data_IF_807945322210
#
_entry.id   IF_807945322210
#
_cell.length_a   1.000
_cell.length_b   1.000
_cell.length_c   1.000
_cell.angle_alpha   90.00
_cell.angle_beta   90.00
_cell.angle_gamma   90.00
#
_symmetry.space_group_name_H-M   'P 1'
#
loop_
_entity.id
_entity.type
_entity.pdbx_description
1 polymer ?
#
# COMPACT_ATOMS: atom_id res chain seq x y z
N UNK A 1 -26.50 -16.10 8.14
CA UNK A 1 -25.75 -15.24 7.62
C UNK A 1 -25.63 -14.29 9.40
N UNK A 2 -24.63 -14.60 10.07
CA UNK A 2 -24.52 -13.79 11.55
C UNK A 2 -23.24 -13.79 12.14
N UNK A 3 -22.50 -14.77 10.99
CA UNK A 3 -21.32 -15.11 11.89
C UNK A 3 -19.67 -14.09 11.57
N UNK A 4 -19.98 -13.03 10.66
CA UNK A 4 -18.92 -12.75 9.92
C UNK A 4 -19.09 -11.10 11.03
N UNK A 5 -19.96 -10.45 10.91
CA UNK A 5 -20.37 -9.23 11.51
C UNK A 5 -19.16 -8.75 12.94
N UNK A 6 -18.82 -10.28 13.50
CA UNK A 6 -18.71 -9.81 15.17
C UNK A 6 -17.05 -10.22 14.94
N UNK A 7 -16.25 -11.00 14.28
CA UNK A 7 -15.10 -11.47 13.69
C UNK A 7 -14.07 -9.80 13.47
N UNK A 8 -14.58 -9.07 12.58
CA UNK A 8 -14.09 -7.91 12.27
C UNK A 8 -13.99 -7.07 13.55
N UNK A 9 -14.72 -6.74 13.96
CA UNK A 9 -14.84 -5.78 15.83
C UNK A 9 -13.99 -6.49 16.84
N UNK A 10 -13.36 -7.51 16.10
CA UNK A 10 -12.25 -7.47 17.85
C UNK A 10 -10.46 -7.82 16.35
N UNK A 11 -10.81 -7.22 15.29
CA UNK A 11 -9.65 -7.39 14.33
C UNK A 11 -8.75 -6.41 15.06
N UNK A 12 -7.12 -6.99 15.69
CA UNK A 12 -6.02 -6.06 15.64
C UNK A 12 -6.15 -4.40 14.42
N UNK A 13 -6.13 -3.70 14.75
CA UNK A 13 -5.54 -2.50 14.03
C UNK A 13 -4.75 -2.46 12.98
N UNK A 14 -4.06 -3.23 12.93
CA UNK A 14 -3.11 -4.13 11.80
C UNK A 14 -3.66 -4.88 10.70
N UNK A 15 -4.70 -5.64 11.11
CA UNK A 15 -5.54 -6.72 10.47
C UNK A 15 -6.08 -6.17 9.83
N UNK A 16 -7.07 -5.23 10.52
CA UNK A 16 -7.92 -3.80 9.69
C UNK A 16 -7.43 -2.81 8.40
N UNK A 17 -5.98 -2.59 9.00
CA UNK A 17 -5.39 -1.75 7.68
C UNK A 17 -4.61 -2.52 6.87
N UNK A 18 -4.36 -3.97 7.08
CA UNK A 18 -4.03 -4.46 5.84
C UNK A 18 -5.62 -5.38 5.11
N UNK A 19 -6.44 -5.54 5.42
CA UNK A 19 -7.46 -5.32 5.12
C UNK A 19 -7.61 -4.37 4.02
N UNK A 20 -7.81 -3.05 4.45
CA UNK A 20 -8.19 -2.13 3.95
C UNK A 20 -6.86 -1.55 2.53
N UNK A 21 -5.47 -2.08 3.18
CA UNK A 21 -4.86 -2.37 1.87
C UNK A 21 -5.13 -3.17 0.89
N UNK A 22 -6.36 -4.20 0.76
CA UNK A 22 -6.67 -4.59 -0.36
C UNK A 22 -8.35 -4.40 -0.98
N UNK A 23 -8.87 -3.60 -0.07
CA UNK A 23 -10.16 -3.21 -0.72
C UNK A 23 -10.15 -2.47 -1.91
N UNK A 24 -8.78 -1.70 -2.17
CA UNK A 24 -8.59 -0.99 -3.70
C UNK A 24 -7.66 -1.69 -4.26
N UNK A 25 -7.76 -2.38 -5.53
CA UNK A 25 -7.00 -2.80 -6.35
C UNK A 25 -5.52 -2.15 -6.83
N UNK A 26 -5.88 -0.86 -6.91
CA UNK A 26 -4.83 0.44 -7.05
C UNK A 26 -4.07 0.08 -6.10
N UNK A 27 -4.15 -0.26 -5.05
CA UNK A 27 -2.70 -0.06 -3.88
C UNK A 27 -2.18 -1.57 -4.30
N UNK A 28 -2.83 -2.36 -4.05
CA UNK A 28 -2.34 -3.67 -4.18
C UNK A 28 -0.95 -3.46 -5.36
N UNK A 29 -1.80 -3.26 -6.68
CA UNK A 29 -0.63 -2.69 -7.85
C UNK A 29 0.70 -2.16 -8.00
N UNK A 30 -0.05 -0.83 -7.17
CA UNK A 30 1.05 -0.15 -7.04
C UNK A 30 2.29 -0.84 -5.95
N UNK A 31 1.94 -1.49 -4.64
CA UNK A 31 2.78 -2.05 -3.74
C UNK A 31 3.59 -2.55 -4.40
N UNK A 32 2.75 -3.71 -5.31
CA UNK A 32 3.35 -4.98 -6.32
C UNK A 32 4.53 -4.35 -6.76
N UNK A 33 4.39 -3.36 -7.87
CA UNK A 33 5.58 -3.09 -8.25
C UNK A 33 6.80 -2.38 -7.71
N UNK A 34 6.92 -2.04 -6.74
CA UNK A 34 7.29 -1.23 -5.50
C UNK A 34 7.94 -2.00 -4.15
N UNK A 35 7.19 -3.63 -4.57
CA UNK A 35 7.88 -4.57 -3.58
C UNK A 35 9.37 -5.15 -4.61
N UNK A 36 9.39 -4.95 -5.91
CA UNK A 36 10.65 -5.30 -6.28
C UNK A 36 12.30 -4.54 -5.73
N UNK A 37 11.99 -3.40 -6.07
CA UNK A 37 12.90 -2.06 -5.99
C UNK A 37 12.63 -0.70 -5.68
N UNK A 38 12.96 0.03 -5.29
CA UNK A 38 12.38 1.88 -5.38
C UNK A 38 12.03 1.43 -6.87
N UNK A 39 11.15 2.57 -7.04
CA UNK A 39 10.73 3.47 -8.63
C UNK A 39 10.49 4.70 -8.23
N UNK A 40 10.84 5.60 -9.38
CA UNK A 40 10.28 6.85 -9.38
C UNK A 40 8.72 6.70 -9.91
N UNK A 41 8.16 8.23 -10.09
CA UNK A 41 6.93 7.74 -10.47
C UNK A 41 6.81 7.50 -12.30
N UNK A 42 7.69 7.85 -12.90
CA UNK A 42 7.46 7.41 -14.29
C UNK A 42 7.79 6.32 -14.38
N UNK A 43 9.00 5.29 -13.90
CA UNK A 43 9.66 4.21 -13.70
C UNK A 43 8.21 3.20 -13.27
N UNK A 44 7.52 4.00 -12.06
CA UNK A 44 5.90 2.76 -11.77
C UNK A 44 5.02 3.11 -12.75
N UNK A 45 5.22 3.85 -13.08
CA UNK A 45 4.04 4.37 -14.75
C UNK A 45 4.44 3.19 -15.84
N UNK A 46 5.33 3.48 -16.15
CA UNK A 46 5.61 2.01 -17.11
C UNK A 46 5.54 1.02 -16.82
N UNK A 47 5.84 0.80 -15.45
CA UNK A 47 5.04 -1.01 -14.89
C UNK A 47 3.85 -1.33 -14.83
N UNK A 48 3.21 -0.42 -14.92
CA UNK A 48 1.99 -0.68 -14.33
C UNK A 48 0.62 0.16 -15.33
N UNK A 49 1.43 1.52 -16.31
CA UNK A 49 0.31 2.47 -16.91
C UNK A 49 -0.56 1.27 -17.85
N UNK A 50 -0.29 0.39 -18.07
CA UNK A 50 -1.42 -0.30 -19.42
C UNK A 50 -2.59 -0.55 -18.28
N UNK A 51 -2.19 -0.63 -16.97
CA UNK A 51 -3.59 -1.48 -16.05
C UNK A 51 -4.47 -0.02 -15.06
N UNK A 52 -3.96 1.06 -15.30
CA UNK A 52 -3.80 1.93 -14.19
C UNK A 52 -3.88 3.38 -15.16
N UNK A 53 -4.58 4.70 -14.91
CA UNK A 53 -4.54 5.86 -15.15
C UNK A 53 -3.65 6.64 -14.52
N UNK A 54 -2.76 7.50 -14.34
CA UNK A 54 -1.59 8.32 -13.84
C UNK A 54 -2.64 9.05 -12.59
N UNK A 55 -3.37 9.39 -12.51
CA UNK A 55 -4.48 10.05 -11.49
C UNK A 55 -4.79 8.50 -10.30
N UNK A 56 -4.96 7.61 -10.64
CA UNK A 56 -4.73 6.33 -9.98
C UNK A 56 -3.66 5.89 -9.38
N UNK A 57 -2.53 5.81 -10.05
CA UNK A 57 -1.47 6.03 -9.50
C UNK A 57 -0.50 6.78 -8.05
N UNK A 58 -1.20 7.84 -8.41
CA UNK A 58 -1.05 8.89 -7.56
C UNK A 58 -1.88 8.49 -6.01
N UNK A 59 -3.12 8.54 -7.00
CA UNK A 59 -4.34 8.19 -5.55
C UNK A 59 -3.20 6.99 -4.44
N UNK A 60 -3.35 6.22 -5.22
CA UNK A 60 -2.47 5.12 -4.52
C UNK A 60 -0.97 4.93 -3.88
N UNK A 61 -0.11 5.78 -4.56
CA UNK A 61 0.66 6.15 -3.59
C UNK A 61 0.34 7.30 -2.48
N UNK A 62 -0.63 7.96 -2.31
CA UNK A 62 -0.72 8.88 -1.20
C UNK A 62 -1.49 7.81 -0.07
N UNK A 63 -2.13 7.28 -0.59
CA UNK A 63 -2.73 6.39 0.51
C UNK A 63 -2.14 5.01 1.06
N UNK A 64 -0.90 4.46 0.24
CA UNK A 64 0.01 3.29 0.69
C UNK A 64 1.27 4.26 1.54
N UNK A 65 1.72 5.58 1.44
CA UNK A 65 2.29 6.16 2.43
C UNK A 65 1.29 6.52 3.82
N UNK A 66 0.37 7.18 3.06
CA UNK A 66 -0.71 7.50 4.64
C UNK A 66 -0.94 6.16 5.86
N UNK A 67 -1.12 5.09 4.89
CA UNK A 67 -1.12 3.22 5.97
C UNK A 67 0.83 3.39 6.07
N UNK A 68 1.29 3.55 5.50
CA UNK A 68 3.21 3.54 6.14
C UNK A 68 3.21 2.10 5.24
N UNK A 69 3.00 1.93 4.36
CA UNK A 69 3.34 0.65 3.53
C UNK A 69 4.05 1.29 2.53
N UNK A 70 4.98 2.40 2.41
CA UNK A 70 6.00 3.15 1.72
C UNK A 70 6.12 4.36 1.99
N UNK A 71 7.15 4.59 1.62
CA UNK A 71 8.33 5.51 2.18
C UNK A 71 8.75 6.49 0.62
N UNK A 72 9.06 7.43 0.74
CA UNK A 72 9.68 8.63 -0.36
C UNK A 72 10.96 9.66 0.44
N UNK A 73 11.52 9.61 -0.89
CA UNK A 73 12.99 11.02 -0.46
C UNK A 73 12.63 12.05 -0.62
N UNK A 74 11.36 12.56 -0.94
CA UNK A 74 11.35 13.62 -1.27
C UNK A 74 11.03 14.61 -0.36
N UNK A 75 11.17 16.15 0.15
CA UNK A 75 11.45 16.56 1.05
C UNK A 75 9.80 16.61 2.31
N UNK A 76 10.09 16.71 3.06
CA UNK A 76 8.82 16.89 3.91
C UNK A 76 7.90 17.79 3.69
N UNK A 77 8.49 19.02 3.15
CA UNK A 77 8.06 20.68 3.26
C UNK A 77 7.46 20.74 2.18
N UNK A 78 7.22 20.24 1.03
CA UNK A 78 6.77 19.68 -0.38
C UNK A 78 5.31 19.63 -0.40
N UNK A 79 4.22 20.74 -0.98
CA UNK A 79 3.22 20.12 -0.86
C UNK A 79 2.76 19.29 -2.28
N UNK A 80 3.88 19.04 -3.52
CA UNK A 80 3.68 18.36 -4.59
C UNK A 80 5.27 17.63 -4.70
N UNK A 81 5.19 16.52 -4.63
CA UNK A 81 6.76 15.52 -4.64
C UNK A 81 7.30 15.82 -5.80
N UNK A 82 8.31 16.04 -5.80
CA UNK A 82 9.13 16.44 -6.94
C UNK A 82 9.03 14.97 -8.26
N UNK A 83 9.49 15.13 -9.54
CA UNK A 83 8.99 13.70 -10.62
C UNK A 83 10.26 13.01 -10.19
N UNK A 84 11.19 13.14 -9.53
CA UNK A 84 12.59 12.46 -9.62
C UNK A 84 12.27 11.67 -7.88
N UNK A 85 11.11 12.19 -7.33
CA UNK A 85 11.31 11.26 -5.83
C UNK A 85 10.74 9.69 -5.98
N UNK A 86 11.99 9.05 -5.30
CA UNK A 86 12.23 7.34 -5.21
C UNK A 86 10.82 7.08 -4.44
N UNK A 87 10.22 6.38 -4.54
CA UNK A 87 8.72 5.23 -3.44
C UNK A 87 9.64 4.13 -3.43
N UNK A 88 9.85 3.58 -2.20
CA UNK A 88 10.30 2.53 -1.90
C UNK A 88 9.25 2.03 -0.64
N UNK A 89 9.15 0.62 -1.20
CA UNK A 89 8.07 -0.51 -0.01
C UNK A 89 8.88 -1.12 1.20
N UNK A 90 8.14 -0.56 1.92
CA UNK A 90 8.36 -1.06 3.74
C UNK A 90 8.58 -2.31 3.70
N UNK A 91 9.25 -3.41 2.66
CA UNK A 91 8.91 -4.93 3.00
C UNK A 91 8.76 -5.40 4.72
N UNK A 92 9.35 -4.84 5.25
CA UNK A 92 9.68 -5.34 6.62
C UNK A 92 8.17 -5.42 7.22
N UNK A 93 7.30 -3.96 7.09
CA UNK A 93 5.79 -4.00 7.62
C UNK A 93 4.56 -4.71 6.99
N UNK A 94 5.10 -4.89 5.07
CA UNK A 94 4.02 -5.46 4.46
C UNK A 94 4.17 -7.02 4.89
N UNK A 95 5.31 -7.72 5.44
CA UNK A 95 5.54 -9.57 5.86
C UNK A 95 4.84 -9.20 7.17
N UNK A 96 4.96 -8.06 8.05
CA UNK A 96 4.46 -8.05 9.31
C UNK A 96 3.23 -8.56 9.68
N UNK A 97 2.92 -7.35 9.15
CA UNK A 97 1.18 -7.11 8.96
C UNK A 97 0.18 -8.49 8.07
N UNK A 98 0.71 -9.07 7.26
CA UNK A 98 0.36 -10.03 6.22
C UNK A 98 0.44 -11.41 7.26
N UNK A 99 1.50 -11.65 8.09
CA UNK A 99 1.98 -12.36 9.23
C UNK A 99 0.69 -12.57 10.45
N UNK A 100 0.67 -11.18 10.72
CA UNK A 100 -0.62 -11.18 11.81
C UNK A 100 -2.05 -11.08 11.38
N UNK A 101 -2.13 -10.90 9.69
CA UNK A 101 -3.40 -11.46 9.34
C UNK A 101 -3.78 -12.78 9.52
N UNK A 102 -2.53 -13.98 8.66
CA UNK A 102 -2.70 -14.77 9.23
C UNK A 102 -3.00 -15.73 9.89
N UNK A 103 -2.48 -15.30 11.30
CA UNK A 103 -2.22 -15.05 12.85
C UNK A 103 -3.65 -15.57 13.32
N UNK A 104 -4.27 -14.40 12.70
CA UNK A 104 -5.79 -13.90 12.96
C UNK A 104 -6.68 -14.36 12.54
N UNK A 105 -6.55 -15.24 10.79
CA UNK A 105 -7.53 -16.13 10.72
C UNK A 105 -7.39 -17.65 10.83
N UNK A 106 -5.88 -17.92 10.65
CA UNK A 106 -6.07 -18.96 11.08
C UNK A 106 -6.02 -19.72 12.70
N UNK A 107 -6.02 -19.01 13.90
CA UNK A 107 -5.88 -19.31 15.11
C UNK A 107 -4.33 -19.57 15.55
#
# INVERSE_FOLDING_TARGET
MARDDNLMKHAPARVALFQELFSAPSRVLVLRALLPRPLDFNELFDVIGDTMSRPAVHAALIDLRNMGYIEDDAPDDVLRRPAGTIFTARRDLVTRDFGQVLEFVLG
#
